data_IF_380165089636
#
_entry.id   IF_380165089636
#
_cell.length_a   1.000
_cell.length_b   1.000
_cell.length_c   1.000
_cell.angle_alpha   90.00
_cell.angle_beta   90.00
_cell.angle_gamma   90.00
#
_symmetry.space_group_name_H-M   'P 1'
#
loop_
_entity.id
_entity.type
_entity.pdbx_description
1 polymer ?
#
# COMPACT_ATOMS: atom_id res chain seq x y z
N UNK A 1 -1.29 7.07 -8.86
CA UNK A 1 -0.37 5.66 -8.36
C UNK A 1 1.11 6.73 -7.79
N UNK A 2 1.84 6.57 -6.61
CA UNK A 2 2.84 7.30 -5.96
C UNK A 2 3.73 5.70 -5.79
N UNK A 3 4.81 5.32 -5.87
CA UNK A 3 5.73 4.20 -5.62
C UNK A 3 5.32 4.09 -3.91
N UNK A 4 6.08 3.22 -3.42
CA UNK A 4 6.01 3.28 -1.91
C UNK A 4 7.35 3.32 -1.20
N UNK A 5 7.58 4.28 -0.21
CA UNK A 5 8.94 5.10 0.11
C UNK A 5 9.01 4.09 1.00
N UNK A 6 9.03 2.91 1.35
CA UNK A 6 9.39 1.87 2.00
C UNK A 6 9.16 2.37 3.98
N UNK A 7 8.15 3.16 4.18
CA UNK A 7 7.40 3.61 5.08
C UNK A 7 6.11 4.13 4.89
N UNK A 8 4.85 4.35 5.74
CA UNK A 8 3.78 4.77 5.71
C UNK A 8 3.80 6.73 5.36
N UNK A 9 3.24 6.95 4.30
CA UNK A 9 3.57 8.06 3.75
C UNK A 9 2.42 9.23 4.83
N UNK A 10 2.59 10.22 4.99
CA UNK A 10 2.00 10.97 6.02
C UNK A 10 0.92 11.43 5.49
N UNK A 11 0.24 11.47 3.80
CA UNK A 11 -0.43 11.80 3.28
C UNK A 11 -1.64 10.96 3.58
N UNK A 12 -1.20 9.04 3.88
CA UNK A 12 -1.75 8.08 3.70
C UNK A 12 -2.09 7.84 4.95
N UNK A 13 -1.58 8.23 5.88
CA UNK A 13 -2.00 7.97 7.50
C UNK A 13 -3.60 8.30 7.96
N UNK A 14 -4.19 7.27 8.80
CA UNK A 14 -5.67 7.33 8.90
C UNK A 14 -6.92 6.83 7.80
N UNK A 15 -5.96 6.94 6.30
CA UNK A 15 -7.03 6.29 5.46
C UNK A 15 -6.80 4.88 4.55
N UNK A 16 -7.43 5.12 3.67
CA UNK A 16 -7.43 3.94 2.56
C UNK A 16 -6.54 3.72 1.83
N UNK A 17 -5.92 2.79 0.81
CA UNK A 17 -5.05 3.15 -0.08
C UNK A 17 -5.45 1.80 -0.80
N UNK A 18 -5.27 2.03 -2.04
CA UNK A 18 -5.05 0.75 -3.68
C UNK A 18 -3.82 0.92 -4.50
N UNK A 19 -3.46 -0.10 -5.02
CA UNK A 19 -2.13 -0.28 -5.54
C UNK A 19 -1.99 -1.54 -6.21
N UNK A 20 -0.61 -1.79 -6.17
CA UNK A 20 -0.41 -2.93 -7.14
C UNK A 20 1.21 -3.74 -6.15
N UNK A 21 1.30 -4.37 -6.24
CA UNK A 21 2.19 -5.29 -5.41
C UNK A 21 3.23 -5.59 -6.13
N UNK A 22 4.45 -6.04 -5.57
CA UNK A 22 5.48 -6.11 -6.84
C UNK A 22 5.78 -7.34 -7.54
N UNK A 23 4.69 -8.15 -7.08
CA UNK A 23 4.32 -9.53 -7.98
C UNK A 23 3.46 -9.13 -9.20
N UNK A 24 2.62 -8.06 -9.14
CA UNK A 24 1.84 -7.32 -10.30
C UNK A 24 0.55 -7.24 -9.43
N UNK A 25 -0.11 -8.06 -8.36
CA UNK A 25 -1.32 -8.19 -7.99
C UNK A 25 -1.59 -7.16 -7.23
N UNK A 26 -3.03 -6.53 -7.87
CA UNK A 26 -3.87 -5.34 -7.47
C UNK A 26 -4.07 -5.99 -5.70
N UNK A 27 -4.10 -4.75 -4.82
CA UNK A 27 -4.69 -4.43 -3.18
C UNK A 27 -5.87 -3.90 -3.36
N UNK A 28 -6.56 -3.61 -2.60
CA UNK A 28 -7.61 -2.39 -2.03
C UNK A 28 -8.88 -2.17 -3.09
N UNK A 29 -8.84 -3.00 -3.83
CA UNK A 29 -10.11 -2.93 -5.11
C UNK A 29 -11.46 -3.88 -4.30
N UNK A 30 -12.74 -3.28 -4.56
CA UNK A 30 -13.04 -1.57 -4.73
C UNK A 30 -12.84 -0.92 -3.91
N UNK A 31 -12.99 -1.11 -2.48
CA UNK A 31 -13.39 -0.14 -1.48
C UNK A 31 -11.56 0.57 -0.19
N UNK A 32 -10.70 0.18 -0.65
CA UNK A 32 -9.32 0.17 -0.23
C UNK A 32 -8.64 -0.49 1.14
N UNK A 33 -7.29 -0.36 0.71
CA UNK A 33 -6.91 -1.10 2.22
C UNK A 33 -6.61 -0.26 3.21
N UNK A 34 -6.86 -0.68 4.45
CA UNK A 34 -6.66 0.84 5.41
C UNK A 34 -4.66 0.98 5.31
N UNK A 35 -4.68 2.06 5.20
CA UNK A 35 -3.43 1.91 5.51
C UNK A 35 -2.45 1.83 6.58
N UNK A 36 -2.99 1.59 7.83
CA UNK A 36 -2.25 1.44 9.46
C UNK A 36 -1.25 0.34 9.72
N UNK A 37 -0.66 -0.49 8.53
CA UNK A 37 0.38 -1.16 9.23
C UNK A 37 -0.19 -2.78 9.36
N UNK A 38 -1.59 -2.69 9.35
CA UNK A 38 -1.99 -4.21 10.05
C UNK A 38 -2.60 -5.34 8.97
N UNK A 39 -2.78 -6.06 9.37
CA UNK A 39 -3.37 -7.53 8.44
C UNK A 39 -2.79 -7.13 7.55
N UNK A 40 -1.16 -7.25 7.51
CA UNK A 40 -0.35 -7.54 5.61
C UNK A 40 -0.19 -6.32 5.07
N UNK A 41 -0.43 -4.90 5.78
CA UNK A 41 -0.83 -3.92 4.86
C UNK A 41 0.92 -3.49 5.50
N UNK A 42 2.01 -4.33 4.95
CA UNK A 42 3.82 -3.83 5.21
C UNK A 42 3.82 -2.51 4.12
N UNK A 43 4.43 -1.28 4.90
CA UNK A 43 5.07 -0.75 4.00
C UNK A 43 6.32 -0.68 3.62
N UNK A 44 7.12 -1.45 4.50
CA UNK A 44 8.82 -1.70 4.47
C UNK A 44 8.55 -2.82 3.04
N UNK A 45 9.66 -1.91 2.03
CA UNK A 45 10.52 -2.39 1.55
C UNK A 45 11.32 -3.59 1.94
N UNK A 46 10.62 -5.33 2.05
CA UNK A 46 11.49 -6.40 2.15
C UNK A 46 12.44 -7.25 0.62
N UNK A 47 11.52 -6.81 -0.31
CA UNK A 47 12.24 -7.26 -1.66
C UNK A 47 10.99 -8.75 -1.66
N UNK A 48 10.35 -8.76 -1.13
CA UNK A 48 9.30 -9.49 -1.39
C UNK A 48 8.51 -9.28 -2.19
N UNK A 49 7.46 -10.36 -3.08
CA UNK A 49 6.56 -10.67 -3.63
C UNK A 49 5.29 -9.48 -3.18
N UNK A 50 5.14 -9.45 -2.50
CA UNK A 50 4.22 -9.08 -1.79
C UNK A 50 4.29 -7.80 -0.91
N UNK A 51 5.53 -7.19 -1.39
CA UNK A 51 5.61 -6.02 -1.23
C UNK A 51 5.08 -4.37 -1.52
N UNK A 52 4.33 -3.73 -1.15
CA UNK A 52 3.38 -2.62 -2.09
C UNK A 52 4.30 -1.62 -2.66
N UNK A 53 4.50 -1.91 -4.19
CA UNK A 53 5.09 -1.27 -5.19
C UNK A 53 4.80 -0.35 -5.64
N UNK A 54 3.67 0.21 -5.70
CA UNK A 54 3.16 1.90 -6.11
C UNK A 54 1.53 1.09 -5.46
N UNK A 55 0.75 2.48 -4.56
CA UNK A 55 0.11 3.16 -4.14
C UNK A 55 -0.83 4.28 -4.70
N UNK A 56 -1.99 4.48 -4.30
CA UNK A 56 -2.87 5.85 -4.44
C UNK A 56 -3.65 5.50 -2.94
N UNK A 57 -3.88 7.35 -2.61
CA UNK A 57 -4.54 6.88 -1.29
C UNK A 57 -5.98 7.47 -1.83
N UNK A 58 -6.72 6.87 -0.93
CA UNK A 58 -8.57 7.19 -1.63
C UNK A 58 -8.48 8.09 -0.66
N UNK A 59 -9.40 8.87 -0.64
CA UNK A 59 -10.35 10.25 -0.10
C UNK A 59 -11.25 9.69 0.60
#
# INVERSE_FOLDING_TARGET
>A
MKSNPGRIPNDAIGKRVTGTLRNGDRFGVPGGWPADGRTGCRWSLTRQPHDIEFYEVLS
#
